data_IF_914569748308
#
_entry.id   IF_914569748308
#
_cell.length_a   1.000
_cell.length_b   1.000
_cell.length_c   1.000
_cell.angle_alpha   90.00
_cell.angle_beta   90.00
_cell.angle_gamma   90.00
#
_symmetry.space_group_name_H-M   'P 1'
#
loop_
_entity.id
_entity.type
_entity.pdbx_description
1 polymer ?
#
# COMPACT_ATOMS: atom_id res chain seq x y z
N UNK A 1 9.14 12.26 2.74
CA UNK A 1 7.94 12.32 1.67
C UNK A 1 7.93 11.12 1.05
N UNK A 2 7.59 10.14 1.15
CA UNK A 2 7.34 9.19 -0.26
C UNK A 2 6.74 9.32 -0.98
N UNK A 3 7.56 9.20 -2.63
CA UNK A 3 7.30 9.51 -3.61
C UNK A 3 7.35 8.11 -4.81
N UNK A 4 6.98 8.55 -6.11
CA UNK A 4 6.94 7.50 -7.16
C UNK A 4 8.32 7.74 -7.58
N UNK A 5 8.81 6.73 -7.69
CA UNK A 5 10.27 6.62 -8.65
C UNK A 5 10.01 5.37 -9.32
N UNK A 6 10.88 6.06 -10.77
CA UNK A 6 10.56 4.78 -11.87
C UNK A 6 11.78 3.48 -11.58
N UNK A 7 11.54 2.40 -11.87
CA UNK A 7 12.56 1.23 -12.28
C UNK A 7 13.65 1.56 -13.41
N UNK A 8 14.81 1.51 -12.56
CA UNK A 8 16.26 1.51 -13.60
C UNK A 8 16.26 0.44 -14.59
N UNK A 9 17.05 0.85 -15.61
CA UNK A 9 17.68 -0.35 -16.36
C UNK A 9 16.59 -0.13 -17.76
N UNK A 10 16.72 -1.49 -18.33
CA UNK A 10 15.97 -1.93 -19.11
C UNK A 10 14.67 -3.21 -18.92
N UNK A 11 13.93 -3.24 -20.20
CA UNK A 11 12.95 -4.60 -19.42
C UNK A 11 13.78 -5.87 -18.98
N UNK A 12 14.71 -6.47 -19.82
CA UNK A 12 15.52 -7.33 -19.06
C UNK A 12 16.32 -7.41 -17.79
N UNK A 13 16.65 -5.91 -17.67
CA UNK A 13 17.85 -6.21 -16.89
C UNK A 13 17.02 -4.74 -15.45
N UNK A 14 15.63 -4.93 -15.23
CA UNK A 14 15.51 -3.72 -14.30
C UNK A 14 16.24 -4.23 -12.71
N UNK A 15 16.16 -2.39 -12.36
CA UNK A 15 16.73 -2.83 -10.30
C UNK A 15 15.57 -1.31 -10.33
N UNK A 16 15.05 -1.96 -8.80
CA UNK A 16 14.37 -0.83 -8.26
C UNK A 16 15.30 -0.31 -7.72
N UNK A 17 15.03 1.61 -7.44
CA UNK A 17 15.61 2.35 -6.54
C UNK A 17 16.00 1.92 -5.16
N UNK A 18 16.91 1.71 -4.30
CA UNK A 18 17.52 1.83 -3.25
C UNK A 18 16.10 2.37 -2.91
N UNK A 19 15.77 1.90 -1.62
CA UNK A 19 14.84 2.43 -0.52
C UNK A 19 13.13 2.45 -1.30
N UNK A 20 12.97 1.70 -2.29
CA UNK A 20 11.78 2.27 -2.88
C UNK A 20 11.10 0.41 -3.36
N UNK A 21 9.63 0.18 -3.03
CA UNK A 21 9.22 -1.03 -3.32
C UNK A 21 8.18 -1.10 -4.52
N UNK A 22 8.72 -2.23 -4.74
CA UNK A 22 8.26 -2.44 -6.20
C UNK A 22 6.94 -2.85 -6.91
N UNK A 23 6.10 -2.12 -7.10
CA UNK A 23 4.27 -2.25 -7.26
C UNK A 23 3.63 -2.68 -8.67
N UNK A 24 4.77 -3.38 -9.59
CA UNK A 24 4.76 -3.25 -10.87
C UNK A 24 3.93 -4.88 -11.07
N UNK A 25 3.68 -4.99 -12.61
CA UNK A 25 4.00 -6.00 -12.87
C UNK A 25 4.58 -7.32 -12.50
N UNK A 26 4.44 -8.28 -13.57
CA UNK A 26 6.12 -9.27 -13.72
C UNK A 26 6.66 -8.79 -14.73
N UNK A 27 7.92 -8.55 -14.21
CA UNK A 27 8.96 -8.29 -15.60
C UNK A 27 10.29 -9.32 -15.60
N UNK A 28 11.03 -9.42 -16.06
CA UNK A 28 11.96 -9.99 -15.85
C UNK A 28 13.04 -9.62 -14.73
N UNK A 29 13.45 -10.70 -13.82
CA UNK A 29 14.18 -10.06 -12.35
C UNK A 29 12.91 -9.66 -11.55
N UNK A 30 11.58 -9.03 -11.78
CA UNK A 30 10.78 -8.33 -10.80
C UNK A 30 9.51 -9.38 -11.05
N UNK A 31 9.14 -9.83 -9.38
CA UNK A 31 8.01 -10.43 -9.21
C UNK A 31 7.37 -9.87 -9.48
N UNK A 32 5.93 -9.97 -9.38
CA UNK A 32 4.58 -9.40 -9.57
C UNK A 32 4.61 -8.86 -8.23
N UNK A 33 3.84 -7.86 -8.52
CA UNK A 33 3.34 -6.87 -6.71
C UNK A 33 1.89 -7.22 -6.77
N UNK A 34 1.58 -7.83 -5.61
CA UNK A 34 0.08 -7.52 -5.21
C UNK A 34 -0.80 -6.41 -5.70
N UNK A 35 -0.28 -5.47 -5.25
CA UNK A 35 -0.17 -4.18 -5.67
C UNK A 35 0.02 -3.65 -6.95
N UNK A 36 -0.16 -4.04 -7.87
CA UNK A 36 0.10 -3.94 -9.15
C UNK A 36 -1.36 -3.31 -9.76
N UNK A 37 -1.49 -2.00 -11.34
CA UNK A 37 -2.83 -2.21 -11.47
C UNK A 37 -3.19 -3.38 -12.40
N UNK A 38 -4.62 -3.78 -12.09
CA UNK A 38 -4.95 -5.50 -12.80
C UNK A 38 -5.82 -4.90 -13.67
N UNK A 39 -6.25 -4.12 -13.85
CA UNK A 39 -6.83 -3.35 -16.01
C UNK A 39 -5.15 -2.91 -16.51
N UNK A 40 -5.88 -3.71 -17.91
CA UNK A 40 -4.80 -3.48 -18.51
C UNK A 40 -5.31 -2.36 -19.92
N UNK A 41 -3.99 -1.32 -20.09
CA UNK A 41 -4.57 -0.92 -21.54
C UNK A 41 -4.34 -1.24 -22.64
N UNK A 42 -4.96 -1.08 -23.66
CA UNK A 42 -4.83 -1.33 -24.52
C UNK A 42 -5.22 -2.70 -25.20
N UNK A 43 -5.08 -3.96 -24.29
CA UNK A 43 -5.23 -5.27 -24.30
C UNK A 43 -6.67 -5.54 -23.36
N UNK A 44 -7.21 -6.92 -24.33
CA UNK A 44 -8.49 -7.44 -23.40
C UNK A 44 -8.22 -7.61 -21.91
N UNK A 45 -9.10 -7.03 -20.49
CA UNK A 45 -9.02 -6.72 -19.15
C UNK A 45 -9.78 -8.02 -19.05
N UNK A 46 -9.22 -8.19 -18.01
CA UNK A 46 -9.56 -9.87 -17.55
C UNK A 46 -10.26 -9.59 -16.46
N UNK A 47 -10.25 -8.87 -15.17
CA UNK A 47 -11.54 -8.17 -14.24
C UNK A 47 -12.54 -7.90 -14.82
N UNK A 48 -12.56 -7.18 -16.54
CA UNK A 48 -13.67 -6.20 -16.92
C UNK A 48 -14.26 -6.98 -18.30
N UNK A 49 -14.47 -8.41 -18.08
CA UNK A 49 -14.97 -9.52 -18.68
C UNK A 49 -14.46 -9.72 -20.29
N UNK A 50 -12.94 -8.49 -20.58
CA UNK A 50 -12.47 -8.80 -21.76
C UNK A 50 -12.23 -7.70 -22.78
N UNK A 51 -13.11 -6.54 -21.97
CA UNK A 51 -13.10 -4.82 -22.56
C UNK A 51 -11.73 -4.45 -23.01
N UNK A 52 -12.03 -3.18 -23.58
CA UNK A 52 -10.47 -2.83 -23.83
C UNK A 52 -10.08 -1.48 -22.96
N UNK A 53 -9.71 -1.31 -22.10
CA UNK A 53 -9.04 0.17 -21.64
C UNK A 53 -8.38 1.62 -22.31
N UNK A 54 -8.77 2.45 -22.42
CA UNK A 54 -7.72 3.60 -21.90
C UNK A 54 -6.77 3.67 -21.13
N UNK A 55 -5.70 4.44 -21.25
CA UNK A 55 -5.17 4.77 -20.09
C UNK A 55 -5.73 5.14 -18.37
N UNK A 56 -6.40 6.08 -18.95
CA UNK A 56 -7.28 6.85 -18.11
C UNK A 56 -8.55 6.04 -17.29
N UNK A 57 -8.84 5.45 -18.11
CA UNK A 57 -10.10 4.12 -17.82
C UNK A 57 -9.46 3.15 -16.72
N UNK A 58 -8.26 2.54 -16.88
CA UNK A 58 -7.57 1.82 -16.70
C UNK A 58 -7.38 1.88 -15.10
N UNK A 59 -7.11 3.67 -14.95
CA UNK A 59 -6.78 3.65 -13.50
C UNK A 59 -7.59 4.34 -12.89
N UNK A 60 -8.63 4.81 -13.55
CA UNK A 60 -9.88 5.18 -12.59
C UNK A 60 -10.15 4.04 -11.77
N UNK A 61 -10.91 2.86 -12.91
CA UNK A 61 -10.69 1.64 -12.10
C UNK A 61 -10.10 1.26 -11.26
N UNK A 62 -8.90 1.06 -11.02
CA UNK A 62 -7.86 0.84 -10.30
C UNK A 62 -8.07 1.68 -9.06
N UNK A 63 -8.17 2.94 -9.19
CA UNK A 63 -8.38 3.12 -7.70
C UNK A 63 -9.56 3.47 -7.04
N UNK A 64 -10.71 2.84 -7.88
CA UNK A 64 -11.78 2.78 -7.46
C UNK A 64 -11.56 1.29 -6.84
N UNK A 65 -11.40 0.24 -7.18
CA UNK A 65 -10.60 -1.08 -6.80
C UNK A 65 -9.92 -1.00 -5.66
N UNK A 66 -8.60 -0.14 -5.48
CA UNK A 66 -7.26 -0.14 -4.40
C UNK A 66 -8.53 0.24 -3.23
N UNK A 67 -9.15 1.37 -3.39
CA UNK A 67 -10.09 2.18 -2.27
C UNK A 67 -10.96 1.68 -1.81
N UNK A 68 -11.62 0.62 -2.75
CA UNK A 68 -12.81 -0.46 -2.34
C UNK A 68 -12.48 -1.11 -1.29
N UNK A 69 -11.30 -2.16 -1.66
CA UNK A 69 -10.64 -3.25 -1.12
C UNK A 69 -10.11 -2.86 -0.06
N UNK A 70 -10.74 -3.05 1.05
CA UNK A 70 -10.53 -2.50 2.60
C UNK A 70 -9.57 -3.60 3.06
N UNK A 71 -9.20 -4.64 2.77
CA UNK A 71 -8.27 -5.57 2.56
C UNK A 71 -7.04 -5.55 2.09
N UNK A 72 -6.59 -5.26 1.01
CA UNK A 72 -5.96 -4.90 0.09
C UNK A 72 -5.24 -3.13 0.70
N UNK A 73 -6.29 -2.29 1.03
CA UNK A 73 -6.00 -0.94 1.19
C UNK A 73 -5.32 -1.20 2.67
N UNK A 74 -5.68 -2.09 3.73
CA UNK A 74 -5.31 -2.36 5.11
C UNK A 74 -3.47 -2.99 4.82
N UNK A 75 -3.40 -3.68 3.87
CA UNK A 75 -2.22 -4.71 3.62
C UNK A 75 -0.97 -3.35 2.78
N UNK A 76 -1.82 -2.57 1.84
CA UNK A 76 -0.81 -1.88 1.34
C UNK A 76 -0.58 -0.50 2.44
N UNK A 77 -1.30 -0.06 3.50
CA UNK A 77 -0.55 0.98 4.41
C UNK A 77 0.13 0.44 5.50
N UNK A 78 0.18 -1.31 5.89
CA UNK A 78 1.21 -1.94 6.82
C UNK A 78 2.04 -2.12 5.58
N UNK A 79 2.50 -2.25 4.23
CA UNK A 79 3.35 -2.85 3.67
C UNK A 79 4.61 -1.64 3.04
N UNK A 80 3.64 -0.26 2.67
CA UNK A 80 4.07 0.26 1.40
C UNK A 80 4.16 2.01 2.40
N UNK A 81 3.42 2.16 3.46
CA UNK A 81 3.97 3.47 4.24
C UNK A 81 4.78 3.67 4.42
N UNK A 82 5.41 5.09 4.24
CA UNK A 82 6.49 5.37 4.32
C UNK A 82 7.58 5.51 3.16
N UNK A 83 7.29 4.50 2.09
CA UNK A 83 8.28 3.93 1.38
C UNK A 83 7.91 4.67 -0.01
N UNK A 84 9.06 4.74 -0.84
CA UNK A 84 9.08 5.60 -2.46
C UNK A 84 8.36 4.27 -2.88
N UNK A 85 7.19 4.34 -4.08
CA UNK A 85 7.30 3.41 -4.76
C UNK A 85 7.66 3.31 -6.14
N UNK A 86 7.87 2.13 -6.59
CA UNK A 86 8.82 2.24 -8.06
C UNK A 86 7.78 1.14 -9.01
N UNK A 87 7.41 2.01 -10.01
CA UNK A 87 6.85 1.25 -11.72
C UNK A 87 7.68 1.73 -12.61
N UNK A 88 7.51 1.30 -13.71
CA UNK A 88 8.03 1.04 -14.98
C UNK A 88 7.73 2.21 -15.56
N UNK A 89 6.40 2.54 -15.64
CA UNK A 89 5.64 3.92 -16.04
C UNK A 89 6.85 5.51 -16.38
N UNK A 90 6.54 6.21 -17.26
CA UNK A 90 7.41 7.14 -17.46
C UNK A 90 7.23 8.29 -16.01
N UNK A 91 8.46 8.75 -15.88
CA UNK A 91 7.77 9.72 -15.18
C UNK A 91 7.43 11.46 -15.90
N UNK A 92 6.13 11.57 -15.14
CA UNK A 92 5.59 13.11 -15.87
C UNK A 92 6.58 14.43 -16.30
N UNK A 93 6.76 14.67 -17.01
CA UNK A 93 7.19 16.52 -17.10
C UNK A 93 6.98 17.13 -16.35
N UNK A 94 7.64 18.41 -16.26
CA UNK A 94 7.16 19.45 -15.41
C UNK A 94 5.65 20.12 -16.26
N UNK A 95 4.98 20.35 -15.44
CA UNK A 95 3.19 20.15 -15.62
C UNK A 95 2.47 19.43 -16.14
N UNK A 96 3.20 18.18 -16.61
CA UNK A 96 2.32 16.95 -16.78
C UNK A 96 1.55 16.34 -15.62
N UNK A 97 0.39 15.65 -15.84
CA UNK A 97 -0.03 14.91 -14.27
C UNK A 97 0.44 13.53 -14.56
N UNK A 98 0.91 12.84 -13.44
CA UNK A 98 1.12 11.79 -13.04
C UNK A 98 -0.02 10.46 -13.09
N UNK A 99 0.62 9.93 -14.31
CA UNK A 99 -0.42 8.96 -14.83
C UNK A 99 0.13 7.34 -14.80
N UNK A 100 0.39 7.49 -13.47
CA UNK A 100 0.93 6.25 -12.97
C UNK A 100 0.27 5.22 -11.60
N UNK A 101 -0.21 4.21 -11.57
CA UNK A 101 -0.92 3.50 -10.80
C UNK A 101 -0.18 3.95 -9.11
N UNK A 102 1.49 3.59 -9.25
CA UNK A 102 1.70 4.10 -7.77
C UNK A 102 1.44 5.32 -7.33
N UNK A 103 1.54 6.49 -8.27
CA UNK A 103 1.48 7.62 -7.16
C UNK A 103 -0.23 7.64 -7.24
N UNK A 104 -1.29 7.32 -7.16
CA UNK A 104 -2.59 7.19 -7.08
C UNK A 104 -2.72 6.31 -5.63
N UNK A 105 -1.38 5.70 -5.46
CA UNK A 105 -1.22 4.89 -3.75
C UNK A 105 -0.94 5.27 -3.13
N UNK A 106 -0.21 6.78 -3.22
CA UNK A 106 0.72 7.47 -2.36
C UNK A 106 0.03 7.97 -1.67
N UNK A 107 -0.95 8.42 -1.28
CA UNK A 107 -1.99 9.33 -0.66
C UNK A 107 -2.65 8.32 0.23
N UNK A 108 -3.42 7.10 -0.01
CA UNK A 108 -4.20 6.40 0.51
C UNK A 108 -3.18 5.85 1.31
N UNK A 109 -2.21 5.09 1.09
CA UNK A 109 -0.94 4.56 2.08
C UNK A 109 -0.41 5.32 2.95
N UNK A 110 -0.24 6.58 3.10
CA UNK A 110 0.46 7.63 4.03
C UNK A 110 -0.37 8.40 4.32
N UNK A 111 -1.73 8.28 4.38
CA UNK A 111 -2.86 8.79 5.24
C UNK A 111 -2.48 8.46 6.35
N UNK A 112 -2.25 9.24 7.59
CA UNK A 112 -2.43 9.20 8.78
C UNK A 112 -3.78 8.43 9.09
N UNK A 113 -3.58 7.05 9.72
CA UNK A 113 -5.10 6.83 10.43
C UNK A 113 -5.69 7.20 11.18
N UNK A 114 -6.81 8.01 11.36
CA UNK A 114 -7.47 8.46 12.98
C UNK A 114 -6.76 7.13 13.47
N UNK A 115 -6.14 7.62 14.44
CA UNK A 115 -5.24 6.85 15.61
C UNK A 115 -6.43 6.13 15.78
N UNK A 116 -6.66 4.52 15.95
CA UNK A 116 -8.10 3.50 16.24
C UNK A 116 -8.09 3.45 17.87
N UNK A 117 -8.67 4.31 18.02
CA UNK A 117 -9.37 4.38 19.38
C UNK A 117 -10.23 2.97 19.22
N UNK A 118 -9.02 1.93 19.38
CA UNK A 118 -9.40 0.46 19.97
C UNK A 118 -9.88 0.83 21.20
N UNK A 119 -11.45 0.15 21.76
CA UNK A 119 -11.55 0.06 23.01
C UNK A 119 -10.71 -0.97 23.39
N UNK A 120 -10.01 -0.86 24.89
CA UNK A 120 -9.38 -2.22 25.05
C UNK A 120 -10.41 -3.64 24.85
N UNK A 121 -10.46 -4.02 24.16
CA UNK A 121 -11.11 -5.67 23.88
C UNK A 121 -10.06 -6.39 23.82
N UNK A 122 -10.60 -7.70 23.83
CA UNK A 122 -8.66 -8.72 24.19
C UNK A 122 -8.39 -8.83 22.83
N UNK A 123 -7.32 -8.61 22.52
CA UNK A 123 -6.38 -8.89 21.29
C UNK A 123 -6.96 -10.75 21.01
N UNK A 124 -7.04 -10.94 19.43
CA UNK A 124 -7.13 -12.37 19.18
C UNK A 124 -5.68 -13.08 19.24
N UNK A 125 -5.98 -14.39 20.65
CA UNK A 125 -4.84 -15.15 20.79
C UNK A 125 -3.57 -15.44 19.94
N UNK A 126 -2.35 -15.61 20.38
CA UNK A 126 -0.93 -15.87 19.85
C UNK A 126 -0.17 -15.85 20.04
N UNK A 127 0.41 -15.18 20.88
CA UNK A 127 1.84 -14.18 21.14
C UNK A 127 2.38 -14.49 22.21
N UNK A 128 3.68 -14.90 22.55
CA UNK A 128 4.26 -15.27 23.77
C UNK A 128 4.31 -14.34 24.71
N UNK A 129 3.97 -14.74 25.96
CA UNK A 129 3.90 -13.72 26.99
C UNK A 129 5.26 -13.65 27.73
N UNK A 130 6.20 -12.48 27.75
CA UNK A 130 7.25 -12.63 28.67
C UNK A 130 6.78 -13.06 30.22
N UNK A 131 7.21 -14.12 30.93
CA UNK A 131 6.74 -14.36 32.13
C UNK A 131 7.56 -13.10 32.84
N UNK A 132 6.81 -12.80 34.27
CA UNK A 132 7.20 -11.91 35.23
C UNK A 132 7.66 -10.66 35.14
N UNK A 133 6.57 -9.80 35.46
CA UNK A 133 6.75 -8.49 36.29
C UNK A 133 5.88 -8.70 37.84
N UNK A 134 6.46 -8.65 38.88
CA UNK A 134 5.48 -8.64 40.10
C UNK A 134 4.56 -7.45 40.13
N UNK A 135 3.33 -8.05 41.11
CA UNK A 135 2.53 -6.92 41.29
C UNK A 135 3.16 -6.28 42.60
N UNK A 136 3.33 -5.03 42.14
CA UNK A 136 3.34 -3.89 43.89
C UNK A 136 1.89 -3.56 44.14
N UNK A 137 1.65 -3.72 45.36
CA UNK A 137 0.45 -3.35 45.73
C UNK A 137 0.12 -1.79 45.76
N UNK A 138 -1.88 -1.58 45.80
CA UNK A 138 -2.10 -0.32 46.04
C UNK A 138 -3.11 -0.54 47.17
N UNK A 139 -2.07 0.11 48.01
CA UNK A 139 -2.74 0.13 49.34
C UNK A 139 -4.04 1.25 49.18
N UNK A 140 -5.43 0.87 49.77
CA UNK A 140 -6.34 1.60 50.16
C UNK A 140 -6.64 2.71 50.33
N UNK A 141 -6.71 4.21 50.18
CA UNK A 141 -6.89 5.10 51.15
C UNK A 141 -8.20 6.05 49.96
N UNK A 142 -9.38 6.51 50.79
CA UNK A 142 -9.95 6.65 51.44
C UNK A 142 -11.40 7.48 51.13
N UNK A 143 -12.57 7.85 52.04
CA UNK A 143 -12.97 9.24 51.65
C UNK A 143 -14.66 9.11 52.80
N UNK A 144 -14.60 9.31 53.78
CA UNK A 144 -16.17 10.12 54.36
C UNK A 144 -17.21 10.27 53.59
N UNK A 145 -18.42 9.90 53.68
CA UNK A 145 -19.36 11.18 53.89
C UNK A 145 -20.91 10.60 55.32
#
# INVERSE_FOLDING_TARGET
MPRRVKVQGDLFHGSVPVGAVYVGRAAPGLRQSPFRNQHRVGKPCRECGGEVHTLREALDLFEEDFLGDETLLTRARAELAGWDLACWCRLPEPGEPDLCHAALMLGPVNEPRPRAVYPPGPKPYGWPVPCHVPAADVTVQGGLL
#
